data_IF_485274426896
#
_entry.id   IF_485274426896
#
_cell.length_a   1.000
_cell.length_b   1.000
_cell.length_c   1.000
_cell.angle_alpha   90.00
_cell.angle_beta   90.00
_cell.angle_gamma   90.00
#
_symmetry.space_group_name_H-M   'P 1'
#
loop_
_entity.id
_entity.type
_entity.pdbx_description
1 polymer ?
#
# COMPACT_ATOMS: atom_id res chain seq x y z
N UNK A 1 -47.77 -34.13 -99.71
CA UNK A 1 -47.54 -33.30 -98.60
C UNK A 1 -47.86 -33.46 -97.88
N UNK A 2 -46.52 -33.64 -96.74
CA UNK A 2 -46.56 -34.33 -95.51
C UNK A 2 -47.10 -33.03 -94.21
N UNK A 3 -47.45 -33.52 -93.27
CA UNK A 3 -47.27 -33.57 -91.49
C UNK A 3 -48.37 -33.66 -91.18
N UNK A 4 -48.17 -34.74 -90.07
CA UNK A 4 -48.53 -34.18 -88.08
C UNK A 4 -49.46 -35.08 -87.70
N UNK A 5 -49.35 -35.68 -86.62
CA UNK A 5 -49.07 -34.95 -85.11
C UNK A 5 -48.99 -36.37 -84.48
N UNK A 6 -48.05 -36.17 -83.25
CA UNK A 6 -49.01 -36.81 -81.50
C UNK A 6 -47.88 -38.05 -81.49
N UNK A 7 -46.79 -37.43 -80.18
CA UNK A 7 -46.64 -37.22 -79.50
C UNK A 7 -46.96 -38.08 -78.24
N UNK A 8 -46.16 -38.38 -77.42
CA UNK A 8 -46.18 -39.26 -76.24
C UNK A 8 -44.75 -39.16 -75.43
N UNK A 9 -44.79 -38.92 -74.14
CA UNK A 9 -44.08 -38.49 -73.09
C UNK A 9 -43.26 -39.94 -72.83
N UNK A 10 -41.54 -39.24 -73.15
CA UNK A 10 -41.16 -40.56 -71.85
C UNK A 10 -39.90 -38.84 -71.25
N UNK A 11 -40.62 -39.06 -70.07
CA UNK A 11 -39.83 -37.69 -68.91
C UNK A 11 -38.35 -38.44 -68.79
N UNK A 12 -37.32 -37.82 -68.80
CA UNK A 12 -36.02 -37.85 -68.21
C UNK A 12 -35.71 -37.55 -67.11
N UNK A 13 -35.49 -38.69 -66.34
CA UNK A 13 -35.69 -38.47 -64.48
C UNK A 13 -34.66 -37.49 -64.17
N UNK A 14 -34.55 -36.22 -64.23
CA UNK A 14 -33.41 -35.27 -64.37
C UNK A 14 -32.94 -35.24 -63.12
N UNK A 15 -31.68 -36.04 -62.58
CA UNK A 15 -31.19 -35.99 -61.79
C UNK A 15 -30.21 -34.41 -61.44
N UNK A 16 -31.09 -34.28 -60.33
CA UNK A 16 -30.50 -32.92 -59.88
C UNK A 16 -29.44 -33.30 -59.05
N UNK A 17 -28.08 -33.00 -59.62
CA UNK A 17 -27.03 -33.18 -59.05
C UNK A 17 -26.69 -31.83 -58.28
N UNK A 18 -27.17 -31.38 -57.08
CA UNK A 18 -26.65 -30.47 -56.26
C UNK A 18 -25.58 -30.49 -56.24
N UNK A 19 -24.50 -29.07 -57.11
CA UNK A 19 -23.23 -29.01 -56.76
C UNK A 19 -23.10 -28.50 -55.60
N UNK A 20 -22.52 -30.03 -54.66
CA UNK A 20 -21.95 -29.99 -53.36
C UNK A 20 -20.90 -29.27 -53.17
N UNK A 21 -19.75 -28.81 -53.85
CA UNK A 21 -18.51 -27.81 -54.10
C UNK A 21 -18.65 -26.44 -53.63
N UNK A 22 -19.81 -25.74 -54.25
CA UNK A 22 -19.98 -24.69 -53.41
C UNK A 22 -20.54 -24.22 -51.78
N UNK A 23 -21.26 -25.47 -51.57
CA UNK A 23 -21.75 -26.15 -50.22
C UNK A 23 -20.90 -26.45 -49.48
N UNK A 24 -20.26 -26.75 -49.33
CA UNK A 24 -18.65 -27.49 -48.61
C UNK A 24 -18.01 -25.82 -48.15
N UNK A 25 -17.52 -25.06 -49.42
CA UNK A 25 -17.00 -23.98 -49.19
C UNK A 25 -17.71 -22.82 -47.66
N UNK A 26 -19.15 -22.77 -48.16
CA UNK A 26 -20.03 -22.02 -47.12
C UNK A 26 -20.02 -22.56 -46.04
N UNK A 27 -19.70 -23.83 -45.77
CA UNK A 27 -19.74 -24.76 -44.30
C UNK A 27 -18.13 -24.59 -43.85
N UNK A 28 -17.26 -24.32 -44.32
CA UNK A 28 -15.86 -24.51 -44.12
C UNK A 28 -15.46 -22.85 -44.29
N UNK A 29 -15.92 -21.76 -44.08
CA UNK A 29 -16.36 -20.62 -44.01
C UNK A 29 -16.81 -20.18 -42.51
N UNK A 30 -18.28 -21.10 -41.88
CA UNK A 30 -18.98 -21.25 -40.90
C UNK A 30 -18.37 -22.10 -39.75
N UNK A 31 -17.13 -23.20 -40.31
CA UNK A 31 -16.52 -23.58 -38.75
C UNK A 31 -15.36 -23.02 -38.59
N UNK A 32 -14.56 -22.24 -39.67
CA UNK A 32 -13.25 -21.28 -39.33
C UNK A 32 -13.92 -20.20 -38.50
N UNK A 33 -15.23 -19.55 -39.02
CA UNK A 33 -15.54 -18.83 -37.84
C UNK A 33 -16.32 -18.53 -36.78
N UNK A 34 -16.95 -20.01 -36.73
CA UNK A 34 -16.79 -20.36 -35.05
C UNK A 34 -15.42 -21.19 -34.15
N UNK A 35 -14.59 -21.25 -35.19
CA UNK A 35 -12.70 -21.70 -34.34
C UNK A 35 -12.68 -20.39 -33.86
N UNK A 36 -12.34 -19.20 -34.44
CA UNK A 36 -11.91 -17.99 -34.41
C UNK A 36 -12.08 -17.09 -33.44
N UNK A 37 -13.60 -17.18 -32.85
CA UNK A 37 -14.64 -16.60 -32.36
C UNK A 37 -14.15 -16.53 -30.49
N UNK A 38 -13.48 -17.68 -30.18
CA UNK A 38 -13.34 -18.24 -28.86
C UNK A 38 -12.03 -17.21 -28.88
N UNK A 39 -12.22 -16.02 -27.27
CA UNK A 39 -11.37 -15.57 -27.01
C UNK A 39 -10.25 -16.10 -26.11
N UNK A 40 -8.87 -15.40 -26.30
CA UNK A 40 -7.82 -16.39 -25.40
C UNK A 40 -8.18 -15.61 -23.96
N UNK A 41 -8.29 -16.61 -23.20
CA UNK A 41 -7.91 -17.13 -21.63
C UNK A 41 -6.78 -16.20 -21.25
N UNK A 42 -6.72 -14.69 -20.64
CA UNK A 42 -5.44 -14.89 -20.00
C UNK A 42 -5.72 -14.83 -18.46
N UNK A 43 -5.07 -15.65 -17.68
CA UNK A 43 -5.30 -15.34 -16.00
C UNK A 43 -4.17 -14.17 -15.82
N UNK A 44 -4.69 -12.94 -16.00
CA UNK A 44 -3.72 -12.02 -15.08
C UNK A 44 -3.57 -12.18 -13.49
N UNK A 45 -2.67 -12.97 -13.08
CA UNK A 45 -2.44 -12.78 -11.43
C UNK A 45 -2.07 -11.28 -11.08
N UNK A 46 -2.66 -10.47 -10.77
CA UNK A 46 -2.50 -9.55 -9.76
C UNK A 46 -1.17 -9.61 -8.74
N UNK A 47 -0.31 -9.62 -9.24
CA UNK A 47 0.44 -9.35 -8.22
C UNK A 47 0.69 -8.15 -7.54
N UNK A 48 0.38 -8.75 -6.44
CA UNK A 48 0.78 -7.18 -5.50
C UNK A 48 2.06 -7.33 -4.78
N UNK A 49 3.44 -6.61 -5.89
CA UNK A 49 4.37 -6.17 -5.10
C UNK A 49 4.52 -4.96 -3.86
N UNK A 50 4.57 -5.53 -2.54
CA UNK A 50 5.16 -4.83 -1.45
C UNK A 50 6.07 -3.56 -2.17
N UNK A 51 5.25 -3.04 -1.53
CA UNK A 51 6.29 -1.19 -1.90
C UNK A 51 7.36 -1.69 -0.77
N UNK A 52 9.00 -1.97 -1.20
CA UNK A 52 9.93 -2.23 -0.73
C UNK A 52 10.05 -0.27 0.77
N UNK A 53 10.25 -0.94 2.08
CA UNK A 53 10.66 0.21 3.30
C UNK A 53 11.28 1.21 2.53
N UNK A 54 11.18 2.56 3.07
CA UNK A 54 11.65 3.62 2.19
C UNK A 54 13.35 3.17 2.87
N UNK A 55 14.41 3.94 2.29
CA UNK A 55 15.54 3.79 2.67
C UNK A 55 15.81 4.82 4.23
N UNK A 56 16.44 4.44 5.17
CA UNK A 56 16.23 5.31 6.40
C UNK A 56 16.68 6.83 6.05
N UNK A 57 16.56 7.61 6.77
CA UNK A 57 16.79 8.91 6.73
C UNK A 57 18.17 8.96 6.07
N UNK A 58 18.74 10.05 5.48
CA UNK A 58 20.30 9.95 5.20
C UNK A 58 20.85 10.78 6.15
N UNK A 59 19.97 11.37 7.67
CA UNK A 59 20.83 11.81 8.67
C UNK A 59 19.95 11.36 9.77
N UNK A 60 20.89 10.29 10.60
CA UNK A 60 20.32 10.28 12.13
C UNK A 60 19.50 11.25 12.84
N UNK A 61 18.51 11.00 13.45
CA UNK A 61 17.72 11.83 14.20
C UNK A 61 18.82 12.64 15.35
N UNK A 62 18.71 13.44 16.19
CA UNK A 62 19.57 13.83 17.07
C UNK A 62 19.00 13.03 18.51
N UNK A 63 19.57 12.92 19.29
CA UNK A 63 18.83 12.15 20.40
C UNK A 63 19.60 13.33 21.49
N UNK A 64 17.79 13.33 22.00
CA UNK A 64 18.23 14.29 23.42
C UNK A 64 17.52 13.20 24.68
N UNK A 65 18.75 13.06 25.56
CA UNK A 65 18.46 12.71 27.10
C UNK A 65 17.86 13.79 27.94
N UNK A 66 16.04 13.56 28.14
CA UNK A 66 15.53 14.36 29.16
C UNK A 66 15.63 13.42 30.79
N UNK A 67 16.49 13.47 31.53
CA UNK A 67 16.51 13.00 32.83
C UNK A 67 15.70 13.65 33.76
N UNK A 68 14.96 13.01 34.86
CA UNK A 68 14.05 13.55 35.74
C UNK A 68 14.55 12.94 36.82
N UNK A 69 14.95 13.95 37.95
CA UNK A 69 16.09 13.53 39.12
C UNK A 69 14.76 13.07 40.38
N UNK A 70 15.05 12.53 41.93
CA UNK A 70 14.03 12.34 42.48
C UNK A 70 13.26 13.51 43.00
N UNK A 71 13.90 14.61 43.00
CA UNK A 71 13.05 15.38 43.24
C UNK A 71 12.04 16.54 42.42
N UNK A 72 12.02 15.36 41.03
CA UNK A 72 11.50 16.36 39.94
C UNK A 72 12.21 17.38 39.51
N UNK A 73 13.79 17.74 39.05
CA UNK A 73 14.49 18.25 38.55
C UNK A 73 14.34 17.80 37.01
N UNK A 74 14.41 18.80 35.93
CA UNK A 74 14.59 17.60 34.66
C UNK A 74 16.02 18.65 34.37
N UNK A 75 16.56 17.18 34.10
CA UNK A 75 17.82 17.58 33.04
C UNK A 75 17.59 17.32 31.32
N UNK A 76 18.58 18.28 30.45
CA UNK A 76 18.27 18.36 29.29
C UNK A 76 19.61 18.26 28.89
N UNK A 77 19.71 17.05 28.21
CA UNK A 77 21.53 16.56 28.11
C UNK A 77 22.24 17.21 29.04
N UNK A 78 21.92 16.77 30.57
CA UNK A 78 23.20 16.81 31.13
C UNK A 78 22.80 18.05 32.06
N UNK A 79 21.88 19.15 31.46
CA UNK A 79 21.70 20.98 31.77
C UNK A 79 20.49 20.69 33.00
N UNK A 80 20.84 20.97 33.44
CA UNK A 80 19.63 22.06 34.96
C UNK A 80 18.58 22.51 33.79
N UNK A 81 17.24 22.30 33.51
CA UNK A 81 16.22 23.22 32.96
C UNK A 81 15.24 23.49 34.81
N UNK A 82 15.90 25.21 34.55
CA UNK A 82 15.28 25.47 36.01
C UNK A 82 14.60 25.77 36.41
N UNK A 83 13.21 25.99 35.32
CA UNK A 83 12.12 26.41 35.16
C UNK A 83 10.99 25.67 33.64
N UNK A 84 10.20 25.99 34.38
CA UNK A 84 8.64 24.81 33.32
C UNK A 84 8.69 25.82 31.70
N UNK A 85 8.41 27.24 31.68
CA UNK A 85 8.20 28.35 30.80
C UNK A 85 10.03 27.73 29.57
N UNK A 86 11.17 27.42 30.24
CA UNK A 86 12.49 27.44 30.15
C UNK A 86 12.19 25.87 29.20
N UNK A 87 11.82 24.81 29.47
CA UNK A 87 11.69 23.63 29.38
C UNK A 87 10.31 23.46 27.91
N UNK A 88 9.57 24.36 28.21
CA UNK A 88 8.27 24.57 27.03
C UNK A 88 8.60 25.39 25.52
N UNK A 89 10.21 26.27 25.83
CA UNK A 89 10.71 26.90 25.05
C UNK A 89 11.15 26.15 23.97
N UNK A 90 12.56 24.76 24.91
CA UNK A 90 12.87 24.09 24.40
C UNK A 90 12.88 22.95 23.14
N UNK A 91 11.38 22.61 23.83
CA UNK A 91 10.47 21.98 23.16
C UNK A 91 9.53 22.61 22.03
N UNK A 92 9.46 23.43 21.96
CA UNK A 92 8.89 24.61 20.91
C UNK A 92 9.98 24.69 19.94
N UNK A 93 11.17 24.88 20.03
CA UNK A 93 12.19 25.09 19.27
C UNK A 93 12.89 23.68 18.77
N UNK A 94 12.38 22.58 19.50
CA UNK A 94 13.28 21.18 18.77
C UNK A 94 11.42 20.49 17.75
N UNK A 95 10.54 21.19 18.32
CA UNK A 95 9.66 20.76 17.37
C UNK A 95 9.66 20.94 15.79
N UNK A 96 9.97 22.62 15.70
CA UNK A 96 10.01 23.30 14.57
C UNK A 96 11.06 22.76 13.83
N UNK A 97 11.78 21.72 14.09
CA UNK A 97 12.99 21.30 13.01
C UNK A 97 12.44 20.26 12.60
N UNK A 98 13.01 20.36 11.08
CA UNK A 98 12.66 19.66 9.74
C UNK A 98 12.89 18.63 10.17
N UNK A 99 14.05 17.75 10.61
CA UNK A 99 13.86 16.30 11.59
C UNK A 99 13.90 16.32 13.06
N UNK A 100 12.98 16.16 13.43
CA UNK A 100 12.32 16.37 14.77
C UNK A 100 13.52 15.27 15.75
N UNK A 101 14.31 16.01 16.79
CA UNK A 101 14.76 15.07 17.57
C UNK A 101 14.34 13.87 18.18
N UNK A 102 15.12 12.90 18.56
CA UNK A 102 14.52 11.59 19.41
C UNK A 102 14.42 11.76 20.94
N UNK A 103 13.67 12.03 21.52
CA UNK A 103 13.58 11.98 23.32
C UNK A 103 13.27 10.78 24.14
N UNK A 104 15.19 10.76 24.72
CA UNK A 104 14.78 9.49 25.50
C UNK A 104 14.30 10.27 26.79
N UNK A 105 13.58 9.96 27.46
CA UNK A 105 12.84 9.88 28.50
C UNK A 105 13.61 9.12 29.68
N UNK A 106 14.10 9.35 30.50
CA UNK A 106 15.20 8.49 32.04
C UNK A 106 14.45 8.96 33.16
N UNK A 107 13.40 8.55 34.05
CA UNK A 107 13.00 8.81 34.77
C UNK A 107 13.76 8.13 35.95
N UNK A 108 13.92 9.00 37.48
CA UNK A 108 14.60 8.42 38.55
C UNK A 108 13.91 7.57 38.86
N UNK A 109 13.96 6.25 39.50
CA UNK A 109 13.50 5.34 40.29
C UNK A 109 12.31 5.86 41.47
N UNK A 110 12.79 7.35 42.35
CA UNK A 110 12.21 7.53 43.57
C UNK A 110 11.50 8.74 42.88
N UNK A 111 11.36 9.24 41.41
CA UNK A 111 10.58 10.11 41.33
C UNK A 111 9.04 10.17 41.00
N UNK A 112 8.31 11.33 41.86
CA UNK A 112 6.75 11.09 41.35
C UNK A 112 6.29 10.82 39.81
N UNK A 113 5.27 9.82 39.64
CA UNK A 113 4.84 9.83 38.65
C UNK A 113 4.19 11.01 37.68
N UNK A 114 3.88 12.02 38.73
CA UNK A 114 3.35 13.36 38.24
C UNK A 114 4.60 14.25 37.50
N UNK A 115 5.96 14.28 38.14
CA UNK A 115 6.73 15.16 37.72
C UNK A 115 6.95 14.44 35.93
N UNK A 116 7.22 13.30 36.03
CA UNK A 116 7.12 12.42 34.43
C UNK A 116 6.01 12.73 33.68
N UNK A 117 5.18 12.68 33.86
CA UNK A 117 3.68 12.51 33.25
C UNK A 117 3.18 14.33 33.08
N UNK A 118 3.98 15.21 33.56
CA UNK A 118 4.20 16.16 33.59
C UNK A 118 4.87 16.65 32.57
N UNK A 119 6.33 16.31 32.31
CA UNK A 119 7.25 16.76 31.64
C UNK A 119 6.79 15.74 30.23
N UNK A 120 6.23 14.98 29.52
CA UNK A 120 5.73 13.81 28.77
C UNK A 120 4.56 14.96 28.06
N UNK A 121 3.62 14.90 29.07
CA UNK A 121 2.63 16.21 28.69
C UNK A 121 3.19 17.57 27.87
N UNK A 122 3.63 18.25 28.19
CA UNK A 122 4.20 19.18 27.54
C UNK A 122 5.04 18.97 26.58
N UNK A 123 5.78 17.83 26.49
CA UNK A 123 6.31 17.51 24.91
C UNK A 123 5.53 17.43 23.97
N UNK A 124 4.81 16.02 24.64
CA UNK A 124 3.20 16.33 23.37
C UNK A 124 1.82 17.39 23.05
N UNK A 125 2.23 18.12 23.90
CA UNK A 125 1.43 19.09 23.97
C UNK A 125 2.03 20.84 22.70
N UNK A 126 3.37 20.61 22.53
CA UNK A 126 4.21 21.07 21.71
C UNK A 126 5.07 20.75 20.95
N UNK A 127 4.23 19.16 20.00
CA UNK A 127 3.89 18.99 19.11
C UNK A 127 5.18 17.59 18.50
N UNK A 128 5.81 17.14 19.88
CA UNK A 128 6.97 16.32 19.93
C UNK A 128 6.46 14.99 19.63
N UNK A 129 6.91 14.36 18.80
CA UNK A 129 5.96 13.14 18.54
C UNK A 129 6.52 11.42 18.78
N UNK A 130 7.95 12.04 18.94
CA UNK A 130 9.25 10.54 18.66
C UNK A 130 9.83 11.02 20.57
N UNK A 131 9.06 10.42 21.17
CA UNK A 131 9.50 10.27 22.94
C UNK A 131 9.59 8.79 23.01
N UNK A 132 10.73 8.13 23.42
CA UNK A 132 11.11 7.26 23.92
C UNK A 132 11.26 7.22 25.56
N UNK A 133 10.54 6.35 26.43
CA UNK A 133 11.12 5.78 27.74
C UNK A 133 12.31 4.81 28.07
N UNK A 134 13.47 5.25 28.48
CA UNK A 134 14.48 4.79 28.48
C UNK A 134 14.78 4.19 29.81
N UNK A 135 15.17 2.66 30.60
CA UNK A 135 15.35 2.18 31.79
C UNK A 135 13.40 2.49 31.95
N UNK A 136 12.79 1.56 31.47
CA UNK A 136 11.50 1.39 32.11
C UNK A 136 12.29 0.17 32.98
N UNK A 137 12.94 -0.74 32.90
CA UNK A 137 13.45 -1.88 33.51
C UNK A 137 13.92 -1.69 34.88
N UNK A 138 14.26 -0.84 36.04
CA UNK A 138 14.24 -0.46 36.88
C UNK A 138 13.36 -0.14 37.55
N UNK A 139 11.50 -0.21 36.98
CA UNK A 139 10.06 -0.11 37.52
C UNK A 139 9.64 -1.65 37.63
N UNK A 140 10.27 -2.92 36.82
CA UNK A 140 9.95 -3.86 37.31
C UNK A 140 9.66 -4.96 38.09
N UNK A 141 10.93 -4.67 39.41
CA UNK A 141 10.91 -5.30 40.76
C UNK A 141 10.29 -4.55 41.51
#
# INVERSE_FOLDING_TARGET
MNVGSGGGDADPDVMLDINTTPLIDVMLVLIIMLIITIPIQTHAVKLNMPVGTPPPPPVPPVVIQLDVDFDGTVLWNGEIVSDRPTLDQRFRNAATLEVQPEFHLRPNKLVKYKSVAGVMASAQSHGITKIGLVGAEQFLD
#
